data_IF_095444689260
#
_entry.id   IF_095444689260
#
_cell.length_a   1.000
_cell.length_b   1.000
_cell.length_c   1.000
_cell.angle_alpha   90.00
_cell.angle_beta   90.00
_cell.angle_gamma   90.00
#
_symmetry.space_group_name_H-M   'P 1'
#
loop_
_entity.id
_entity.type
_entity.pdbx_description
1 polymer ?
#
# COMPACT_ATOMS: atom_id res chain seq x y z
N UNK A 1 17.65 0.86 37.82
CA UNK A 1 16.97 1.29 36.01
C UNK A 1 17.69 0.79 35.03
N UNK A 2 17.04 -0.30 34.35
CA UNK A 2 17.48 -0.33 33.11
C UNK A 2 16.81 0.22 32.60
N UNK A 3 17.95 0.69 31.54
CA UNK A 3 17.28 1.35 29.96
C UNK A 3 17.76 0.08 29.11
N UNK A 4 15.99 -0.33 28.61
CA UNK A 4 16.46 -0.97 26.99
C UNK A 4 16.57 -0.24 25.95
N UNK A 5 17.29 -0.41 25.22
CA UNK A 5 17.55 0.71 23.84
C UNK A 5 16.07 -0.12 22.89
N UNK A 6 15.51 0.80 22.54
CA UNK A 6 14.24 -0.07 22.03
C UNK A 6 14.93 -0.62 20.15
N UNK A 7 14.84 -1.70 20.29
CA UNK A 7 15.17 -2.51 19.09
C UNK A 7 14.72 -2.27 17.71
N UNK A 8 15.24 -1.75 16.90
CA UNK A 8 14.98 -1.57 15.92
C UNK A 8 14.73 -2.97 15.07
N UNK A 9 13.38 -3.11 15.20
CA UNK A 9 12.64 -4.45 14.75
C UNK A 9 13.66 -4.32 12.94
N UNK A 10 14.50 -5.25 12.63
CA UNK A 10 14.80 -5.82 11.46
C UNK A 10 13.76 -7.31 11.00
N UNK A 11 13.05 -6.78 10.23
CA UNK A 11 12.52 -7.62 9.44
C UNK A 11 13.12 -8.21 7.93
N UNK A 12 13.04 -9.11 7.72
CA UNK A 12 13.45 -9.97 6.23
C UNK A 12 12.76 -9.07 5.15
N UNK A 13 12.89 -9.10 4.14
CA UNK A 13 12.27 -8.94 2.74
C UNK A 13 11.04 -9.49 2.59
N UNK A 14 11.11 -10.72 3.15
CA UNK A 14 9.85 -11.52 2.57
C UNK A 14 8.69 -11.01 3.75
N UNK A 15 9.52 -10.78 4.65
CA UNK A 15 7.97 -9.80 5.44
C UNK A 15 7.91 -9.03 5.11
N UNK A 16 8.75 -7.97 4.70
CA UNK A 16 7.87 -6.36 4.25
C UNK A 16 7.12 -7.19 2.74
N UNK A 17 7.42 -7.91 2.09
CA UNK A 17 6.68 -8.55 0.76
C UNK A 17 5.35 -8.72 1.24
N UNK A 18 5.02 -9.63 2.06
CA UNK A 18 3.67 -10.41 2.64
C UNK A 18 3.04 -9.10 3.27
N UNK A 19 3.89 -8.20 3.53
CA UNK A 19 3.00 -6.81 3.97
C UNK A 19 1.96 -5.91 2.68
N UNK A 20 2.92 -6.02 1.64
CA UNK A 20 2.80 -5.01 0.38
C UNK A 20 1.85 -6.40 -0.21
N UNK A 21 1.87 -7.46 -0.10
CA UNK A 21 0.68 -8.46 -0.86
C UNK A 21 -0.47 -8.42 -0.29
N UNK A 22 -0.37 -8.33 1.47
CA UNK A 22 -1.91 -8.23 2.18
C UNK A 22 -2.63 -6.65 1.85
N UNK A 23 -1.54 -5.48 1.57
CA UNK A 23 -2.48 -3.91 0.79
C UNK A 23 -2.89 -4.51 -0.41
N UNK A 24 -1.83 -5.53 -1.58
CA UNK A 24 -2.72 -5.60 -2.54
C UNK A 24 -3.84 -6.24 -2.45
N UNK A 25 -3.69 -7.14 -1.78
CA UNK A 25 -4.72 -8.45 -1.94
C UNK A 25 -6.37 -7.33 -1.36
N UNK A 26 -6.34 -6.30 -0.25
CA UNK A 26 -7.28 -5.37 -0.03
C UNK A 26 -7.42 -4.73 -1.25
N UNK A 27 -6.87 -3.92 -1.97
CA UNK A 27 -6.79 -3.14 -3.43
C UNK A 27 -7.72 -3.99 -4.40
N UNK A 28 -7.17 -5.27 -4.33
CA UNK A 28 -8.19 -5.94 -5.70
C UNK A 28 -9.19 -6.64 -5.25
N UNK A 29 -9.25 -6.91 -3.59
CA UNK A 29 -10.40 -8.10 -3.56
C UNK A 29 -11.68 -6.80 -2.90
N UNK A 30 -11.71 -5.74 -2.07
CA UNK A 30 -12.30 -4.93 -1.81
C UNK A 30 -13.38 -3.89 -3.06
N UNK A 31 -14.51 -4.08 -2.77
CA UNK A 31 -15.59 -3.46 -3.45
C UNK A 31 -15.46 -1.85 -2.55
N UNK A 32 -15.36 -0.89 -3.34
CA UNK A 32 -14.99 -0.12 -3.45
C UNK A 32 -15.99 1.62 -3.79
N UNK A 33 -17.02 0.83 -4.71
CA UNK A 33 -17.78 1.59 -4.71
C UNK A 33 -17.66 3.44 -5.13
N UNK A 34 -18.33 4.04 -4.58
CA UNK A 34 -17.88 5.55 -4.23
C UNK A 34 -17.67 6.32 -2.64
N UNK A 35 -16.72 5.15 -2.28
CA UNK A 35 -16.23 5.50 -0.89
C UNK A 35 -15.04 6.75 -0.90
N UNK A 36 -14.89 7.62 -0.65
CA UNK A 36 -14.24 8.74 -0.75
C UNK A 36 -12.84 7.97 0.38
N UNK A 37 -13.28 7.66 1.20
CA UNK A 37 -12.17 6.82 2.17
C UNK A 37 -11.09 5.65 2.36
N UNK A 38 -11.28 5.49 0.94
CA UNK A 38 -11.07 3.80 0.86
C UNK A 38 -9.74 4.16 0.55
N UNK A 39 -9.34 4.77 -0.54
CA UNK A 39 -8.09 5.18 -1.64
C UNK A 39 -7.11 5.89 -0.38
N UNK A 40 -7.54 7.49 0.02
CA UNK A 40 -6.80 7.38 1.88
C UNK A 40 -6.50 6.20 2.56
N UNK A 41 -7.41 4.98 2.99
CA UNK A 41 -7.10 4.36 3.69
C UNK A 41 -6.10 3.29 2.99
N UNK A 42 -6.03 2.88 1.95
CA UNK A 42 -5.06 2.01 1.19
C UNK A 42 -3.68 2.98 1.13
N UNK A 43 -3.83 3.61 0.80
CA UNK A 43 -2.56 5.03 0.32
C UNK A 43 -2.00 4.75 2.29
N UNK A 44 -2.59 5.23 3.11
CA UNK A 44 -1.94 5.30 4.89
C UNK A 44 -1.12 4.04 4.83
N UNK A 45 -1.86 2.51 4.03
CA UNK A 45 -1.38 1.43 4.76
C UNK A 45 0.11 1.55 3.84
N UNK A 46 -0.08 1.51 2.43
CA UNK A 46 1.16 1.11 2.03
C UNK A 46 2.21 2.67 2.13
N UNK A 47 1.84 3.85 2.50
CA UNK A 47 2.86 4.69 3.13
C UNK A 47 3.46 4.33 4.43
N UNK A 48 2.86 3.44 5.59
CA UNK A 48 3.34 2.77 6.84
C UNK A 48 4.11 1.95 6.56
N UNK A 49 3.97 0.67 5.32
CA UNK A 49 4.52 -0.14 4.74
C UNK A 49 6.36 1.01 3.98
N UNK A 50 6.01 1.30 3.36
CA UNK A 50 7.24 2.26 2.97
C UNK A 50 8.35 2.95 3.91
N UNK A 51 7.25 3.38 4.70
CA UNK A 51 8.58 4.14 5.67
C UNK A 51 9.06 2.92 6.79
N UNK A 52 8.24 2.04 6.99
CA UNK A 52 9.02 0.80 7.78
C UNK A 52 10.15 0.52 7.00
N UNK A 53 10.23 0.44 5.18
CA UNK A 53 11.52 -0.30 4.32
C UNK A 53 12.33 0.54 4.19
N UNK A 54 12.14 2.46 4.70
CA UNK A 54 13.17 3.08 4.43
C UNK A 54 13.89 3.08 5.99
N UNK A 55 13.13 3.17 6.71
CA UNK A 55 13.89 2.94 7.97
C UNK A 55 14.60 1.68 8.62
N UNK A 56 14.15 0.70 8.15
CA UNK A 56 14.93 -0.33 7.82
C UNK A 56 16.16 -0.32 6.71
N UNK A 57 17.42 -0.13 7.64
CA UNK A 57 19.13 0.25 7.73
C UNK A 57 19.76 -0.99 7.22
N UNK A 58 19.20 -2.10 7.80
CA UNK A 58 19.28 -3.87 7.30
C UNK A 58 19.26 -4.27 5.63
N UNK A 59 18.40 -3.98 5.31
CA UNK A 59 17.55 -3.95 3.88
C UNK A 59 18.85 -3.44 2.61
N UNK A 60 18.99 -4.02 1.80
CA UNK A 60 20.40 -3.38 0.93
C UNK A 60 19.13 -2.49 -0.26
N UNK A 61 20.53 -1.92 -0.69
CA UNK A 61 19.63 -0.80 -1.49
C UNK A 61 18.59 -1.42 -2.38
N UNK A 62 19.19 -2.70 -3.00
CA UNK A 62 18.54 -3.61 -3.93
C UNK A 62 17.15 -3.97 -3.62
N UNK A 63 16.93 -4.38 -2.25
CA UNK A 63 16.02 -4.92 -1.74
C UNK A 63 14.98 -3.66 -1.64
N UNK A 64 15.41 -2.85 -1.23
CA UNK A 64 14.16 -1.59 -0.93
C UNK A 64 13.94 -0.84 -2.34
N UNK A 65 14.62 -0.89 -3.64
CA UNK A 65 13.92 -1.00 -5.09
C UNK A 65 13.18 -1.97 -5.20
N UNK A 66 13.22 -3.49 -4.87
CA UNK A 66 12.08 -4.71 -5.25
C UNK A 66 11.06 -4.19 -5.02
N UNK A 67 11.04 -3.82 -3.23
CA UNK A 67 9.81 -3.31 -2.46
C UNK A 67 9.22 -2.03 -3.01
N UNK A 68 10.23 -1.20 -4.09
CA UNK A 68 9.24 0.18 -4.34
C UNK A 68 8.49 -0.16 -5.47
N UNK A 69 8.82 -1.26 -6.18
CA UNK A 69 8.22 -2.10 -7.86
C UNK A 69 7.04 -2.50 -6.59
N UNK A 70 6.73 -2.81 -5.70
CA UNK A 70 5.31 -3.34 -5.34
C UNK A 70 4.50 -2.30 -4.87
N UNK A 71 5.20 -1.51 -4.00
CA UNK A 71 4.50 -0.12 -3.82
C UNK A 71 3.96 0.77 -4.89
N UNK A 72 4.89 0.72 -6.19
CA UNK A 72 4.03 1.77 -7.19
C UNK A 72 2.84 0.51 -8.08
N UNK A 73 3.16 -0.70 -7.91
CA UNK A 73 2.39 -1.64 -8.47
C UNK A 73 1.02 -1.48 -7.69
N UNK A 74 0.95 -1.81 -6.20
CA UNK A 74 -0.45 -1.71 -5.34
C UNK A 74 -1.01 -0.10 -5.62
N UNK A 75 -0.13 1.02 -5.71
CA UNK A 75 -0.71 2.44 -5.95
C UNK A 75 -1.24 2.35 -7.22
N UNK A 76 -1.00 1.78 -8.28
CA UNK A 76 -1.53 1.97 -9.70
C UNK A 76 -2.92 0.72 -10.10
N UNK A 77 -2.93 -0.61 -9.17
CA UNK A 77 -4.25 -0.97 -9.01
C UNK A 77 -5.42 -0.23 -8.26
N UNK A 78 -5.06 0.50 -6.86
CA UNK A 78 -5.84 1.27 -6.42
C UNK A 78 -6.17 2.54 -7.05
N UNK A 79 -5.31 2.97 -7.63
CA UNK A 79 -6.14 4.58 -8.52
C UNK A 79 -6.95 3.88 -9.75
N UNK A 80 -6.52 2.56 -10.47
CA UNK A 80 -7.10 2.34 -11.32
C UNK A 80 -8.28 1.92 -10.88
N UNK A 81 -9.05 1.65 -9.77
CA UNK A 81 -10.06 0.93 -9.05
C UNK A 81 -10.96 2.64 -9.04
N UNK A 82 -10.38 3.50 -8.72
CA UNK A 82 -11.10 4.69 -8.12
C UNK A 82 -11.67 5.41 -9.42
N UNK A 83 -10.62 5.10 -10.93
CA UNK A 83 -10.90 5.72 -11.67
C UNK A 83 -12.31 5.18 -12.65
N UNK A 84 -11.90 3.90 -12.40
CA UNK A 84 -13.19 3.16 -13.11
C UNK A 84 -14.76 3.40 -12.17
N UNK A 85 -14.48 3.26 -10.89
CA UNK A 85 -15.67 3.80 -9.96
C UNK A 85 -16.18 4.99 -10.53
N UNK A 86 -15.48 6.30 -10.71
CA UNK A 86 -15.62 7.53 -11.61
C UNK A 86 -16.24 7.28 -12.43
N UNK A 87 -15.37 6.58 -13.52
CA UNK A 87 -15.82 6.89 -14.58
C UNK A 87 -17.32 6.34 -14.90
N UNK A 88 -18.09 4.72 -13.90
CA UNK A 88 -19.27 4.58 -14.10
C UNK A 88 -20.26 5.28 -13.21
N UNK A 89 -19.99 6.13 -12.21
CA UNK A 89 -20.89 7.38 -11.68
C UNK A 89 -20.82 8.25 -12.99
N UNK A 90 -20.13 8.14 -13.55
CA UNK A 90 -20.44 9.68 -14.78
C UNK A 90 -21.37 8.93 -15.82
N UNK A 91 -20.86 7.99 -16.28
CA UNK A 91 -22.06 6.92 -17.24
C UNK A 91 -23.22 7.35 -16.50
N UNK A 92 -24.09 6.34 -15.54
CA UNK A 92 -24.86 6.67 -14.34
C UNK A 92 -25.45 7.87 -14.75
N UNK A 93 -25.14 8.85 -14.45
CA UNK A 93 -25.76 10.50 -14.87
C UNK A 93 -25.99 10.75 -16.37
N UNK A 94 -25.02 9.79 -17.22
CA UNK A 94 -25.11 10.64 -19.01
C UNK A 94 -26.73 9.67 -19.40
N UNK A 95 -27.26 8.64 -18.84
CA UNK A 95 -28.22 7.51 -18.90
C UNK A 95 -28.84 7.99 -18.46
N UNK A 96 -29.54 8.86 -17.79
CA UNK A 96 -30.46 9.49 -16.77
C UNK A 96 -31.00 10.86 -17.21
#
# INVERSE_FOLDING_TARGET
MLFMPAGRHTMRESEYRAMYEAVRHKALHDDVGLDPTWFPGIKNQLDAVARMVDEDTSLSSNAKRRLAVLDADVLRIAVGKVHAAYMQAVADMLDN
#
